data_IF_688099229365
#
_entry.id   IF_688099229365
#
_cell.length_a   1.000
_cell.length_b   1.000
_cell.length_c   1.000
_cell.angle_alpha   90.00
_cell.angle_beta   90.00
_cell.angle_gamma   90.00
#
_symmetry.space_group_name_H-M   'P 1'
#
loop_
_entity.id
_entity.type
_entity.pdbx_description
1 polymer ?
#
# COMPACT_ATOMS: atom_id res chain seq x y z
N UNK A 1 -5.86 -23.93 6.36
CA UNK A 1 -5.21 -23.56 5.55
C UNK A 1 -4.21 -24.24 4.69
N UNK A 2 -4.59 -24.68 3.92
CA UNK A 2 -3.33 -25.21 3.17
C UNK A 2 -1.85 -24.66 3.33
N UNK A 3 -1.18 -25.83 3.25
CA UNK A 3 0.24 -25.61 2.94
C UNK A 3 0.85 -24.17 2.10
N UNK A 4 -0.14 -25.00 1.03
CA UNK A 4 0.24 -23.78 -0.21
C UNK A 4 -0.26 -22.40 0.17
N UNK A 5 -1.55 -22.36 0.55
CA UNK A 5 -1.90 -21.08 1.00
C UNK A 5 -0.53 -20.37 1.98
N UNK A 6 -0.32 -20.79 3.24
CA UNK A 6 0.83 -20.73 4.10
C UNK A 6 1.71 -20.05 3.41
N UNK A 7 2.34 -20.71 2.83
CA UNK A 7 3.64 -20.63 1.98
C UNK A 7 3.36 -19.16 1.07
N UNK A 8 1.87 -18.72 0.39
CA UNK A 8 1.77 -17.92 -0.35
C UNK A 8 1.43 -16.60 0.44
N UNK A 9 0.89 -16.59 1.79
CA UNK A 9 0.88 -15.25 2.71
C UNK A 9 2.13 -15.18 3.34
N UNK A 10 3.37 -16.15 3.83
CA UNK A 10 4.32 -15.74 4.13
C UNK A 10 5.22 -14.80 2.56
N UNK A 11 5.14 -15.31 1.81
CA UNK A 11 5.59 -14.35 0.65
C UNK A 11 5.19 -13.36 0.15
N UNK A 12 3.77 -13.36 0.42
CA UNK A 12 3.34 -11.76 0.43
C UNK A 12 3.55 -10.49 1.66
N UNK A 13 3.93 -11.35 2.82
CA UNK A 13 4.41 -10.86 3.63
C UNK A 13 5.73 -10.03 3.38
N UNK A 14 6.55 -11.22 3.10
CA UNK A 14 7.91 -10.60 2.28
C UNK A 14 8.06 -9.47 1.19
N UNK A 15 7.10 -9.22 0.84
CA UNK A 15 7.05 -8.54 -0.30
C UNK A 15 6.42 -7.01 0.32
N UNK A 16 5.51 -7.36 1.08
CA UNK A 16 4.50 -6.13 1.92
C UNK A 16 5.60 -5.13 2.65
N UNK A 17 6.65 -5.75 3.25
CA UNK A 17 7.74 -5.01 4.05
C UNK A 17 8.94 -4.56 3.76
N UNK A 18 8.69 -4.58 2.09
CA UNK A 18 9.83 -4.07 1.30
C UNK A 18 8.45 -2.93 0.70
N UNK A 19 8.08 -2.65 0.74
CA UNK A 19 7.50 -1.19 -0.10
C UNK A 19 7.28 -0.01 0.23
N UNK A 20 7.91 1.06 0.12
CA UNK A 20 7.95 2.07 0.82
C UNK A 20 7.34 2.26 1.75
N UNK A 21 7.57 2.47 3.13
CA UNK A 21 7.13 3.38 4.13
C UNK A 21 6.94 5.03 4.39
N UNK A 22 6.25 6.25 4.48
CA UNK A 22 6.60 6.93 4.37
C UNK A 22 5.71 7.55 6.04
N UNK A 23 5.68 8.91 6.46
CA UNK A 23 5.35 9.79 7.41
C UNK A 23 4.45 10.62 6.30
N UNK A 24 2.82 10.86 6.51
CA UNK A 24 2.43 12.26 6.14
C UNK A 24 2.81 13.33 7.20
N UNK A 25 2.66 14.17 6.29
CA UNK A 25 3.32 15.68 6.98
C UNK A 25 2.63 16.64 5.75
N UNK A 26 1.49 17.62 6.63
CA UNK A 26 0.97 18.49 5.80
C UNK A 26 2.00 19.83 5.24
N UNK A 27 1.62 20.10 4.07
CA UNK A 27 2.04 21.31 3.63
C UNK A 27 3.19 20.33 2.54
N UNK A 28 3.18 19.36 2.28
CA UNK A 28 3.86 19.35 1.03
C UNK A 28 3.11 20.09 -0.49
N UNK A 29 4.20 19.50 -2.04
CA UNK A 29 3.86 20.29 -2.55
C UNK A 29 2.57 20.56 -2.98
N UNK A 30 2.04 21.90 -3.24
CA UNK A 30 0.84 22.53 -3.57
C UNK A 30 0.56 22.19 -4.90
N UNK A 31 -0.30 21.62 -4.71
CA UNK A 31 -1.13 20.22 -5.82
C UNK A 31 -1.24 18.99 -5.57
N UNK A 32 -1.39 18.20 -4.30
CA UNK A 32 -1.50 16.65 -3.49
C UNK A 32 -2.88 16.80 -2.91
N UNK A 33 -3.77 17.97 -3.28
CA UNK A 33 -5.28 18.08 -2.52
C UNK A 33 -6.09 17.32 -2.66
N UNK A 34 -6.31 16.35 -4.01
CA UNK A 34 -6.99 15.34 -4.29
C UNK A 34 -6.51 13.66 -3.43
N UNK A 35 -5.68 13.97 -2.45
CA UNK A 35 -4.92 12.48 -1.73
C UNK A 35 -5.07 12.50 -0.10
N UNK A 36 -6.46 13.55 0.23
CA UNK A 36 -6.50 13.70 2.15
C UNK A 36 -6.92 12.21 2.57
N UNK A 37 -7.14 11.03 1.76
CA UNK A 37 -7.96 10.00 2.39
C UNK A 37 -7.58 8.94 2.36
N UNK A 38 -7.79 8.08 3.29
CA UNK A 38 -7.39 6.64 2.94
C UNK A 38 -8.79 5.86 2.30
N UNK A 39 -8.59 5.51 1.46
CA UNK A 39 -10.15 5.11 0.73
C UNK A 39 -9.86 3.61 1.14
N UNK A 40 -9.39 3.04 1.74
CA UNK A 40 -10.06 2.05 2.46
C UNK A 40 -10.58 2.01 4.02
N UNK A 41 -10.29 3.08 4.89
CA UNK A 41 -10.78 2.97 6.13
C UNK A 41 -12.01 4.35 5.87
N UNK A 42 -11.98 5.77 4.95
CA UNK A 42 -12.86 6.45 4.60
C UNK A 42 -12.28 6.91 5.68
N UNK A 43 -11.12 7.25 5.91
CA UNK A 43 -10.12 8.85 7.24
C UNK A 43 -9.53 9.59 6.64
N UNK A 44 -9.44 10.61 6.95
CA UNK A 44 -8.23 11.77 6.11
C UNK A 44 -7.29 11.52 6.93
N UNK A 45 -5.44 11.20 6.10
CA UNK A 45 -4.39 11.64 6.67
C UNK A 45 -4.22 12.46 7.46
N UNK A 46 -3.92 12.31 8.34
CA UNK A 46 -3.31 13.67 9.42
C UNK A 46 -1.78 13.23 9.72
N UNK A 47 -1.02 14.78 10.29
CA UNK A 47 0.07 14.61 9.97
C UNK A 47 1.05 13.73 11.28
N UNK A 48 1.83 12.71 11.04
CA UNK A 48 2.48 11.97 11.79
C UNK A 48 2.13 10.59 11.22
N UNK A 49 0.60 10.34 10.23
CA UNK A 49 0.22 9.08 9.61
C UNK A 49 1.08 8.52 9.30
N UNK A 50 1.26 6.84 10.03
CA UNK A 50 2.68 6.05 8.65
C UNK A 50 1.69 5.48 7.87
N UNK A 51 2.24 5.89 6.20
CA UNK A 51 1.62 5.67 5.34
C UNK A 51 2.29 4.74 4.00
N UNK A 52 2.08 3.73 3.38
CA UNK A 52 2.44 3.07 2.51
C UNK A 52 2.40 3.35 1.49
N UNK A 53 3.27 3.52 0.43
CA UNK A 53 3.20 3.67 -0.99
C UNK A 53 3.14 2.85 -1.83
N UNK A 54 2.61 2.21 -2.43
CA UNK A 54 2.20 1.17 -3.84
C UNK A 54 3.16 1.82 -4.81
N UNK A 55 3.75 0.87 -5.54
CA UNK A 55 4.32 0.96 -6.88
C UNK A 55 3.56 1.89 -8.05
N UNK A 56 2.22 1.68 -8.08
CA UNK A 56 1.43 2.66 -8.84
C UNK A 56 1.33 3.92 -8.54
N UNK A 57 1.97 4.76 -7.21
CA UNK A 57 1.61 5.82 -6.28
C UNK A 57 0.64 5.79 -5.29
N UNK A 58 0.04 5.20 -5.65
CA UNK A 58 -1.60 5.10 -4.82
C UNK A 58 -1.09 4.99 -3.53
N UNK A 59 -1.49 6.34 -2.20
CA UNK A 59 -0.85 6.04 -0.48
C UNK A 59 -2.35 5.72 0.06
N UNK A 60 -1.98 4.69 1.16
CA UNK A 60 -2.73 4.58 1.90
C UNK A 60 -2.52 4.53 3.13
N UNK A 61 -2.97 4.31 4.51
CA UNK A 61 -2.73 4.03 6.01
C UNK A 61 -1.63 2.73 6.11
N UNK A 62 -0.87 2.67 6.08
CA UNK A 62 0.52 1.27 6.62
C UNK A 62 -0.53 -0.13 7.34
N UNK A 63 -0.96 0.42 7.90
CA UNK A 63 -1.74 -0.71 8.54
C UNK A 63 -3.44 -1.17 7.66
N UNK A 64 -3.79 -0.36 6.77
CA UNK A 64 -5.17 -1.10 6.20
C UNK A 64 -4.92 -1.17 4.90
N UNK A 65 -3.67 -0.90 4.20
CA UNK A 65 -3.10 -1.53 3.23
C UNK A 65 -2.36 -2.75 3.02
N UNK A 66 -1.78 -3.18 4.45
CA UNK A 66 -1.62 -4.02 4.93
C UNK A 66 -2.16 -5.45 5.06
N UNK A 67 -3.27 -5.05 5.41
CA UNK A 67 -4.11 -6.40 5.84
C UNK A 67 -4.97 -6.47 4.20
N UNK A 68 -5.28 -5.57 4.15
CA UNK A 68 -5.49 -5.64 1.97
C UNK A 68 -5.08 -6.53 1.45
N UNK A 69 -3.53 -5.81 1.47
CA UNK A 69 -2.52 -7.21 0.75
C UNK A 69 -1.97 -8.58 0.97
N UNK A 70 -2.28 -8.70 2.15
CA UNK A 70 -2.26 -10.34 2.68
C UNK A 70 -3.46 -10.74 1.95
N UNK A 71 -4.68 -9.92 1.74
CA UNK A 71 -5.61 -10.85 1.14
C UNK A 71 -5.78 -10.95 -0.61
N UNK A 72 -5.51 -9.62 -1.11
CA UNK A 72 -5.57 -9.66 -2.48
C UNK A 72 -4.28 -8.80 -2.74
N UNK A 73 -3.03 -9.35 -3.42
CA UNK A 73 -1.82 -8.75 -3.85
C UNK A 73 -2.02 -7.68 -5.21
N UNK A 74 -3.32 -6.61 -5.01
CA UNK A 74 -3.78 -5.28 -5.98
C UNK A 74 -4.02 -4.20 -5.73
N UNK A 75 -4.01 -3.23 -5.73
CA UNK A 75 -4.02 -1.52 -5.75
C UNK A 75 -5.71 -1.87 -5.50
N UNK A 76 -5.98 -0.80 -4.25
CA UNK A 76 -7.58 -1.05 -4.06
C UNK A 76 -7.99 0.27 -4.79
N UNK A 77 -7.24 0.91 -5.50
CA UNK A 77 -7.72 2.61 -6.43
C UNK A 77 -7.62 1.85 -7.75
N UNK A 78 -6.56 1.30 -8.38
CA UNK A 78 -6.38 1.14 -9.60
C UNK A 78 -6.18 -0.91 -10.15
N UNK A 79 -6.69 -1.20 -9.08
CA UNK A 79 -6.02 -2.93 -9.36
C UNK A 79 -5.20 -3.20 -10.12
N UNK A 80 -4.46 -2.64 -10.13
CA UNK A 80 -2.62 -3.04 -10.26
C UNK A 80 -2.38 -3.82 -9.42
N UNK A 81 -1.70 -4.83 -9.92
CA UNK A 81 -0.91 -6.13 -9.23
C UNK A 81 0.54 -5.31 -8.85
N UNK A 82 0.24 -5.39 -7.26
CA UNK A 82 1.57 -4.53 -6.38
C UNK A 82 2.86 -5.01 -6.64
N UNK A 83 2.98 -6.33 -7.11
CA UNK A 83 4.20 -7.15 -7.71
C UNK A 83 4.65 -7.01 -8.90
N UNK A 84 3.57 -6.32 -9.98
CA UNK A 84 3.84 -5.84 -11.36
C UNK A 84 5.10 -5.12 -11.29
N UNK A 85 5.44 -4.06 -10.40
CA UNK A 85 7.05 -3.57 -10.43
C UNK A 85 7.95 -4.24 -10.07
N UNK A 86 8.09 -5.02 -9.56
CA UNK A 86 9.04 -6.52 -9.32
C UNK A 86 9.84 -6.96 -10.95
N UNK A 87 8.81 -7.03 -12.04
CA UNK A 87 9.42 -7.27 -13.63
C UNK A 87 9.73 -6.38 -14.63
N UNK A 88 9.52 -5.06 -14.00
CA UNK A 88 9.92 -3.57 -14.83
C UNK A 88 11.54 -3.60 -14.61
N UNK A 89 12.64 -4.59 -13.72
CA UNK A 89 14.08 -4.31 -13.57
C UNK A 89 14.62 -5.46 -14.67
N UNK A 90 14.12 -6.45 -15.33
CA UNK A 90 14.30 -7.37 -16.24
C UNK A 90 14.22 -6.56 -17.74
#
# INVERSE_FOLDING_TARGET
>A
LTAEEQIKIAKRLVLIQHLPIGTFAFGGPVGAEELRECVICMIEFVTGDQIRYLPCLHIYHMNCIDDWLIRSLCCPSCMEPVDAALLVSY
#
